data_IF_638013750495
#
_entry.id   IF_638013750495
#
_cell.length_a   1.000
_cell.length_b   1.000
_cell.length_c   1.000
_cell.angle_alpha   90.00
_cell.angle_beta   90.00
_cell.angle_gamma   90.00
#
_symmetry.space_group_name_H-M   'P 1'
#
loop_
_entity.id
_entity.type
_entity.pdbx_description
1 polymer ?
#
# COMPACT_ATOMS: atom_id res chain seq x y z
N UNK A 1 -18.29 -5.19 -9.82
CA UNK A 1 -17.98 -6.07 -8.22
C UNK A 1 -17.11 -5.45 -7.65
N UNK A 2 -17.34 -5.13 -6.39
CA UNK A 2 -16.39 -4.39 -5.57
C UNK A 2 -15.51 -5.66 -5.23
N UNK A 3 -13.88 -5.67 -5.42
CA UNK A 3 -13.42 -6.99 -4.75
C UNK A 3 -13.23 -6.65 -3.22
N UNK A 4 -13.33 -7.94 -2.28
CA UNK A 4 -13.39 -7.86 -1.27
C UNK A 4 -11.91 -8.33 -1.08
N UNK A 5 -11.39 -7.64 0.72
CA UNK A 5 -9.97 -8.30 0.80
C UNK A 5 -10.34 -9.72 0.84
N UNK A 6 -10.84 -10.60 2.20
CA UNK A 6 -11.37 -11.81 2.16
C UNK A 6 -10.96 -12.24 0.36
N UNK A 7 -11.65 -12.01 -0.75
CA UNK A 7 -11.10 -12.69 -2.25
C UNK A 7 -9.88 -12.87 -2.55
N UNK A 8 -8.92 -11.72 -1.86
CA UNK A 8 -7.26 -11.37 -2.38
C UNK A 8 -6.42 -12.36 -0.91
N UNK A 9 -7.10 -12.29 -0.17
CA UNK A 9 -6.67 -13.19 0.74
C UNK A 9 -6.56 -14.57 0.72
N UNK A 10 -7.94 -15.24 0.04
CA UNK A 10 -8.23 -16.57 -0.29
C UNK A 10 -6.94 -16.85 -1.52
N UNK A 11 -6.83 -15.65 -2.69
CA UNK A 11 -6.29 -16.44 -3.76
C UNK A 11 -4.69 -16.02 -3.98
N UNK A 12 -4.13 -15.34 -2.72
CA UNK A 12 -2.95 -15.33 -2.70
C UNK A 12 -2.13 -16.07 -1.89
N UNK A 13 -3.35 -16.87 -0.82
CA UNK A 13 -2.91 -17.76 0.24
C UNK A 13 -1.67 -17.55 1.22
N UNK A 14 -1.73 -15.83 1.70
CA UNK A 14 -0.74 -16.07 2.27
C UNK A 14 -1.29 -14.94 3.50
N UNK A 15 -0.78 -15.45 5.05
CA UNK A 15 -1.64 -14.96 6.24
C UNK A 15 -0.55 -13.07 6.43
N UNK A 16 0.75 -12.80 5.53
CA UNK A 16 0.98 -11.65 5.95
C UNK A 16 0.91 -10.61 5.41
N UNK A 17 0.10 -10.62 4.28
CA UNK A 17 -0.55 -10.05 3.37
C UNK A 17 -1.88 -8.98 3.81
N UNK A 18 -1.32 -7.55 3.72
CA UNK A 18 -2.36 -6.67 4.51
C UNK A 18 -2.91 -6.01 3.04
N UNK A 19 -4.04 -6.31 2.77
CA UNK A 19 -5.04 -5.70 1.98
C UNK A 19 -5.56 -4.69 2.55
N UNK A 20 -5.94 -3.15 1.32
CA UNK A 20 -6.30 -2.14 1.45
C UNK A 20 -7.30 -1.93 0.51
N UNK A 21 -8.43 -1.89 0.70
CA UNK A 21 -9.54 -1.68 -0.46
C UNK A 21 -9.53 -0.01 -0.55
N UNK A 22 -9.74 0.86 0.55
CA UNK A 22 -9.90 2.08 0.69
C UNK A 22 -8.45 2.78 0.42
N UNK A 23 -8.16 3.81 -0.42
CA UNK A 23 -6.60 4.42 -0.46
C UNK A 23 -6.65 5.38 0.57
N UNK A 24 -7.61 5.93 1.34
CA UNK A 24 -7.35 6.42 2.78
C UNK A 24 -6.19 5.65 3.75
N UNK A 25 -7.03 4.64 3.90
CA UNK A 25 -6.23 3.69 4.62
C UNK A 25 -4.97 3.13 4.55
N UNK A 26 -4.86 3.16 3.05
CA UNK A 26 -3.74 2.93 2.47
C UNK A 26 -2.60 3.79 2.49
N UNK A 27 -2.65 5.26 2.48
CA UNK A 27 -1.79 6.44 2.76
C UNK A 27 -1.65 5.93 4.01
N UNK A 28 -3.07 6.28 4.85
CA UNK A 28 -2.29 6.05 6.25
C UNK A 28 -1.29 5.10 6.79
N UNK A 29 -1.16 3.95 6.44
CA UNK A 29 -0.21 2.75 6.48
C UNK A 29 1.29 3.20 6.10
N UNK A 30 1.33 3.49 4.84
CA UNK A 30 2.15 4.13 4.61
C UNK A 30 3.39 5.08 4.88
N UNK A 31 2.23 6.17 5.33
CA UNK A 31 3.20 7.32 5.93
C UNK A 31 3.14 6.82 7.59
N UNK A 32 3.17 6.01 8.70
CA UNK A 32 2.89 5.43 9.75
C UNK A 32 3.89 4.36 9.65
N UNK A 33 4.67 4.09 8.46
CA UNK A 33 5.81 2.91 8.50
C UNK A 33 6.77 3.64 8.86
N UNK A 34 8.57 2.92 9.39
CA UNK A 34 9.19 3.52 9.49
C UNK A 34 10.37 2.80 8.47
N UNK A 35 11.45 3.78 7.77
CA UNK A 35 11.96 3.64 6.27
C UNK A 35 13.07 3.54 6.20
N UNK A 36 13.68 3.82 7.58
CA UNK A 36 15.11 3.85 7.55
C UNK A 36 16.06 2.28 7.62
N UNK A 37 17.13 3.04 6.74
CA UNK A 37 17.74 2.02 5.94
C UNK A 37 17.03 0.96 4.92
N UNK A 38 15.35 1.18 4.57
CA UNK A 38 14.75 0.24 3.43
C UNK A 38 14.43 1.13 2.30
N UNK A 39 14.23 0.40 1.30
CA UNK A 39 14.30 0.14 0.10
C UNK A 39 12.59 -0.14 -0.58
N UNK A 40 11.97 1.07 -0.29
CA UNK A 40 10.32 1.00 -0.95
C UNK A 40 9.88 0.78 -2.00
N UNK A 41 9.68 -0.36 -2.82
CA UNK A 41 8.95 -0.96 -4.18
C UNK A 41 7.83 -0.83 -4.16
N UNK A 42 7.18 -0.23 -5.06
CA UNK A 42 6.45 0.53 -5.64
C UNK A 42 5.60 0.02 -6.69
N UNK A 43 3.88 -0.96 -7.08
CA UNK A 43 4.41 -1.34 -8.16
C UNK A 43 2.56 -1.05 -8.52
N UNK A 44 2.21 -0.81 -9.30
CA UNK A 44 0.90 -0.79 -10.10
C UNK A 44 0.83 -0.62 -11.60
N UNK A 45 -0.45 -0.69 -12.01
CA UNK A 45 -0.73 -0.78 -13.12
C UNK A 45 -2.00 0.69 -13.01
N UNK A 46 -2.04 1.35 -12.12
CA UNK A 46 -2.18 2.60 -12.23
C UNK A 46 -1.58 3.75 -11.26
N UNK A 47 -2.44 4.79 -10.31
CA UNK A 47 -2.13 5.70 -9.59
C UNK A 47 -1.61 5.69 -8.27
N UNK A 48 -2.36 4.51 -7.53
CA UNK A 48 -2.51 4.28 -6.51
C UNK A 48 -3.46 4.73 -5.15
N UNK A 49 -4.45 5.31 -6.16
CA UNK A 49 -5.70 6.29 -5.85
C UNK A 49 -5.43 7.98 -5.44
N UNK A 50 -4.46 8.34 -6.19
CA UNK A 50 -3.83 9.45 -5.93
C UNK A 50 -3.04 9.92 -5.11
N UNK A 51 -2.11 8.91 -5.01
CA UNK A 51 -0.86 8.57 -4.30
C UNK A 51 0.01 9.79 -4.80
N UNK A 52 0.19 10.79 -3.86
CA UNK A 52 1.49 12.08 -4.27
C UNK A 52 3.10 11.65 -3.69
N UNK A 53 3.69 11.23 -4.37
CA UNK A 53 4.91 10.73 -4.82
C UNK A 53 5.81 12.53 -4.04
N UNK A 54 5.79 13.48 -4.36
CA UNK A 54 6.51 14.15 -3.51
C UNK A 54 6.05 14.49 -2.05
N UNK A 55 4.97 14.13 -1.43
CA UNK A 55 4.79 13.62 -0.52
C UNK A 55 5.90 12.62 0.39
N UNK A 56 5.78 11.21 -0.65
CA UNK A 56 6.14 9.80 -0.14
C UNK A 56 7.67 9.96 0.00
N UNK A 57 8.48 11.08 -1.38
CA UNK A 57 10.25 11.58 -1.37
C UNK A 57 10.25 11.68 0.16
N UNK A 58 9.57 12.91 0.94
CA UNK A 58 9.39 13.80 2.03
C UNK A 58 9.72 12.78 3.70
N UNK A 59 9.48 11.36 3.40
CA UNK A 59 9.07 10.04 4.75
C UNK A 59 10.18 9.08 3.98
N UNK A 60 10.98 9.13 2.81
CA UNK A 60 11.93 8.38 2.68
C UNK A 60 13.58 9.40 2.30
N UNK A 61 14.31 8.77 3.90
CA UNK A 61 15.40 9.60 3.87
C UNK A 61 16.62 9.08 3.50
#
# INVERSE_FOLDING_TARGET
>A
EEIKGEQIDEAFDRDDLVVFTNPADFKTYLFSQDYDNTCLLLMSSGNYGGLDFEEVKKYLK
#
